data_IF_503372750071
#
_entry.id   IF_503372750071
#
_cell.length_a   1.000
_cell.length_b   1.000
_cell.length_c   1.000
_cell.angle_alpha   90.00
_cell.angle_beta   90.00
_cell.angle_gamma   90.00
#
_symmetry.space_group_name_H-M   'P 1'
#
loop_
_entity.id
_entity.type
_entity.pdbx_description
1 polymer ?
#
# COMPACT_ATOMS: atom_id res chain seq x y z
N UNK A 1 11.29 -9.13 5.30
CA UNK A 1 12.46 -8.27 5.02
C UNK A 1 13.22 -8.31 6.18
N UNK A 2 14.06 -8.45 6.16
CA UNK A 2 14.99 -8.03 7.48
C UNK A 2 16.18 -6.74 6.99
N UNK A 3 15.94 -5.44 7.30
CA UNK A 3 17.16 -4.27 7.36
C UNK A 3 17.02 -3.42 7.86
N UNK A 4 17.31 -2.62 8.18
CA UNK A 4 17.78 -1.09 8.56
C UNK A 4 16.96 0.03 8.51
N UNK A 5 16.68 0.87 10.04
CA UNK A 5 15.83 1.50 10.08
C UNK A 5 15.36 2.52 8.46
N UNK A 6 16.60 2.84 7.98
CA UNK A 6 16.77 4.10 7.05
C UNK A 6 16.13 3.23 5.81
N UNK A 7 16.53 2.11 5.57
CA UNK A 7 16.01 1.13 4.05
C UNK A 7 14.95 0.78 4.06
N UNK A 8 14.52 0.74 5.37
CA UNK A 8 13.30 0.63 5.80
C UNK A 8 12.26 1.58 5.03
N UNK A 9 12.79 3.01 5.51
CA UNK A 9 11.56 3.95 5.70
C UNK A 9 11.71 4.28 3.59
N UNK A 10 13.68 3.97 3.53
CA UNK A 10 13.42 4.48 1.72
C UNK A 10 12.13 3.66 1.00
N UNK A 11 12.50 2.14 1.47
CA UNK A 11 11.48 1.22 0.66
C UNK A 11 10.24 1.80 1.00
N UNK A 12 9.02 1.72 2.27
CA UNK A 12 7.88 2.59 2.32
C UNK A 12 7.48 4.23 1.36
N UNK A 13 8.59 4.79 1.20
CA UNK A 13 8.44 6.02 0.49
C UNK A 13 8.45 5.59 -1.55
N UNK A 14 9.33 4.24 -1.60
CA UNK A 14 9.31 3.93 -2.95
C UNK A 14 7.65 3.07 -3.20
N UNK A 15 7.38 2.52 -2.23
CA UNK A 15 6.31 1.50 -1.91
C UNK A 15 5.08 2.65 -2.22
N UNK A 16 4.60 3.32 -1.00
CA UNK A 16 3.32 4.30 -0.40
C UNK A 16 3.83 6.10 -1.64
N UNK A 17 4.36 6.25 -2.14
CA UNK A 17 4.88 6.73 -3.19
C UNK A 17 4.91 8.29 -2.43
N UNK A 18 5.84 8.37 -1.42
CA UNK A 18 6.52 9.27 -0.20
C UNK A 18 7.15 10.79 -0.55
N UNK A 19 6.71 11.55 -0.72
CA UNK A 19 7.72 12.58 -0.85
C UNK A 19 8.98 12.82 -0.37
N UNK A 20 9.68 13.62 -0.64
CA UNK A 20 10.86 13.88 -0.11
C UNK A 20 11.21 14.00 1.43
N UNK A 21 10.37 15.35 1.49
CA UNK A 21 9.89 15.60 2.96
C UNK A 21 9.22 14.98 3.71
N UNK A 22 8.32 14.16 3.29
CA UNK A 22 7.54 13.41 4.38
C UNK A 22 8.74 12.09 4.70
N UNK A 23 9.69 11.56 3.49
CA UNK A 23 10.54 10.76 4.04
C UNK A 23 11.08 11.55 5.12
N UNK A 24 11.87 12.90 5.04
CA UNK A 24 12.55 13.48 6.09
C UNK A 24 12.33 13.01 7.29
N UNK A 25 10.77 13.51 7.60
CA UNK A 25 10.04 13.95 8.77
C UNK A 25 9.78 12.81 9.61
N UNK A 26 10.15 11.77 8.81
CA UNK A 26 9.80 9.80 9.60
C UNK A 26 10.71 9.88 10.39
N UNK A 27 10.66 9.07 11.54
CA UNK A 27 11.78 8.91 12.43
C UNK A 27 12.07 7.41 12.18
N UNK A 28 13.70 6.91 12.63
CA UNK A 28 13.65 5.77 12.28
C UNK A 28 12.79 4.37 13.55
N UNK A 29 12.47 3.59 12.91
CA UNK A 29 11.33 2.73 14.21
C UNK A 29 12.77 2.16 15.44
N UNK A 30 12.22 1.71 16.18
CA UNK A 30 13.30 1.19 17.34
C UNK A 30 13.75 -0.29 16.88
N UNK A 31 14.90 -0.63 17.37
CA UNK A 31 15.37 -1.73 16.77
C UNK A 31 14.44 -3.24 17.09
N UNK A 32 14.75 -3.79 16.32
CA UNK A 32 14.30 -5.14 16.16
C UNK A 32 12.50 -5.30 16.19
N UNK A 33 11.89 -3.38 15.71
CA UNK A 33 10.40 -3.43 15.40
C UNK A 33 10.01 -4.32 13.95
N UNK A 34 8.98 -5.05 14.40
CA UNK A 34 8.14 -5.77 13.17
C UNK A 34 7.23 -4.56 12.71
N UNK A 35 7.32 -4.76 11.12
CA UNK A 35 7.04 -3.68 10.32
C UNK A 35 5.32 -4.59 9.37
N UNK A 36 4.40 -4.24 9.58
CA UNK A 36 2.83 -5.15 8.74
C UNK A 36 2.12 -4.55 7.76
N UNK A 37 2.46 -4.58 6.47
CA UNK A 37 1.64 -4.11 5.60
C UNK A 37 0.43 -5.03 5.34
N UNK A 38 -1.02 -4.61 5.76
CA UNK A 38 -2.08 -5.33 5.57
C UNK A 38 -2.60 -5.41 4.09
N UNK A 39 -3.23 -6.49 3.94
CA UNK A 39 -4.11 -6.26 2.35
C UNK A 39 -5.43 -5.45 2.99
N UNK A 40 -5.79 -5.09 2.23
CA UNK A 40 -7.00 -4.26 2.44
C UNK A 40 -7.98 -5.25 2.08
N UNK A 41 -8.59 -5.55 0.71
CA UNK A 41 -9.81 -6.50 0.35
C UNK A 41 -9.51 -7.28 0.85
N UNK A 42 -11.03 -8.47 1.28
CA UNK A 42 -11.01 -9.83 1.52
C UNK A 42 -10.54 -10.59 0.51
N UNK A 43 -10.66 -11.53 0.38
CA UNK A 43 -10.60 -13.09 -0.52
C UNK A 43 -11.45 -12.51 -1.05
N UNK A 44 -12.72 -12.76 -1.11
CA UNK A 44 -13.42 -12.59 -1.63
C UNK A 44 -13.39 -11.52 -2.90
N UNK A 45 -13.45 -10.37 -2.61
CA UNK A 45 -13.16 -9.11 -3.29
C UNK A 45 -11.97 -9.11 -4.28
N UNK A 46 -10.46 -9.75 -3.55
CA UNK A 46 -9.42 -10.21 -4.54
C UNK A 46 -9.07 -11.28 -5.36
N UNK A 47 -10.73 -11.64 -5.87
CA UNK A 47 -10.78 -12.99 -6.81
C UNK A 47 -10.53 -12.41 -8.20
N UNK A 48 -9.90 -12.40 -9.12
CA UNK A 48 -9.52 -12.87 -10.39
C UNK A 48 -10.37 -11.48 -11.16
N UNK A 49 -11.82 -11.80 -10.90
CA UNK A 49 -12.83 -11.41 -11.34
C UNK A 49 -14.05 -10.08 -10.47
N UNK A 50 -13.08 -9.85 -9.26
CA UNK A 50 -13.42 -9.17 -7.81
C UNK A 50 -13.13 -7.94 -8.38
N UNK A 51 -13.97 -6.83 -7.35
CA UNK A 51 -13.90 -5.45 -8.01
C UNK A 51 -12.72 -4.99 -8.01
N UNK A 52 -12.26 -5.52 -7.26
CA UNK A 52 -10.26 -4.53 -7.31
C UNK A 52 -9.37 -5.36 -8.24
N UNK A 53 -10.03 -6.23 -9.07
CA UNK A 53 -9.29 -6.99 -10.10
C UNK A 53 -8.13 -6.22 -10.79
N UNK A 54 -8.96 -4.84 -10.81
CA UNK A 54 -8.00 -4.03 -11.87
C UNK A 54 -7.21 -2.71 -11.12
N UNK A 55 -6.99 -2.91 -9.55
CA UNK A 55 -5.90 -2.11 -9.00
C UNK A 55 -4.68 -2.69 -9.14
N UNK A 56 -3.24 -1.77 -9.17
CA UNK A 56 -2.30 -2.70 -8.92
C UNK A 56 -2.05 -3.41 -7.72
N UNK A 57 -1.36 -4.43 -7.65
CA UNK A 57 -1.32 -4.95 -6.93
C UNK A 57 -0.65 -4.53 -5.35
N UNK A 58 0.00 -3.52 -5.14
CA UNK A 58 0.86 -1.95 -4.48
C UNK A 58 -0.38 -1.45 -3.56
N UNK A 59 -1.63 -0.85 -4.30
CA UNK A 59 -2.80 -0.30 -4.02
C UNK A 59 -4.09 -1.08 -3.14
N UNK A 60 -3.42 -2.33 -2.91
CA UNK A 60 -4.16 -3.19 -2.04
C UNK A 60 -3.39 -3.31 -0.38
N UNK A 61 -2.43 -2.73 -0.23
CA UNK A 61 -2.01 -2.55 0.96
C UNK A 61 -2.03 -1.58 1.12
N UNK A 62 -1.73 -1.72 2.66
CA UNK A 62 -1.51 -0.36 3.77
C UNK A 62 -0.72 -0.63 4.82
N UNK A 63 -0.36 0.37 5.41
CA UNK A 63 0.90 0.13 6.80
C UNK A 63 -0.47 -0.40 7.78
N UNK A 64 0.09 -1.42 8.68
CA UNK A 64 -1.18 -1.97 9.58
C UNK A 64 -1.35 -0.44 11.10
N UNK A 65 -2.08 0.13 11.52
CA UNK A 65 -2.24 1.25 12.85
C UNK A 65 -0.60 1.44 13.41
N UNK A 66 -0.91 -0.13 13.99
CA UNK A 66 0.44 -0.62 15.10
C UNK A 66 1.64 -0.22 14.71
N UNK A 67 2.21 -0.33 13.40
CA UNK A 67 3.38 -0.15 12.77
C UNK A 67 3.68 1.30 12.22
N UNK A 68 2.24 1.77 12.34
CA UNK A 68 2.63 3.48 11.81
C UNK A 68 2.24 4.25 12.91
N UNK A 69 2.12 3.81 14.16
CA UNK A 69 2.70 4.23 15.51
C UNK A 69 3.97 4.11 16.07
N UNK A 70 4.97 3.51 15.28
CA UNK A 70 5.78 2.70 15.39
C UNK A 70 6.89 3.88 14.69
N UNK A 71 6.25 4.49 13.93
CA UNK A 71 6.91 5.64 12.72
C UNK A 71 6.31 6.92 12.92
N UNK A 72 7.17 7.57 14.12
CA UNK A 72 7.10 9.07 14.39
C UNK A 72 7.19 9.86 12.98
N UNK A 73 5.96 10.61 13.15
CA UNK A 73 5.92 11.80 12.46
C UNK A 73 5.26 11.26 10.90
N UNK A 74 4.77 9.61 10.31
CA UNK A 74 3.74 9.31 9.77
C UNK A 74 2.33 9.36 9.48
N UNK A 75 2.01 10.09 9.30
CA UNK A 75 0.23 10.29 9.07
C UNK A 75 -0.49 9.27 8.40
N UNK A 76 -1.36 9.43 8.53
CA UNK A 76 -2.86 8.17 8.17
C UNK A 76 -2.67 7.85 6.25
N UNK A 77 -2.71 9.15 5.57
CA UNK A 77 -2.55 9.48 4.19
C UNK A 77 -0.84 8.77 3.70
N UNK A 78 -0.07 8.60 4.68
CA UNK A 78 0.94 8.63 4.00
C UNK A 78 1.29 6.91 4.09
N UNK A 79 0.04 5.88 4.49
CA UNK A 79 -0.11 4.84 4.82
C UNK A 79 -0.74 3.93 4.06
N UNK A 80 -1.09 4.34 2.56
CA UNK A 80 -1.35 3.67 1.69
C UNK A 80 -0.90 4.61 0.09
N UNK A 81 -1.27 3.64 -0.98
CA UNK A 81 -0.84 4.06 -2.26
C UNK A 81 -2.01 4.89 -2.99
N UNK A 82 -2.91 4.30 -2.22
CA UNK A 82 -4.43 4.67 -2.73
C UNK A 82 -5.33 5.73 -2.10
N UNK A 83 -5.32 6.83 -3.05
CA UNK A 83 -6.36 8.08 -2.06
C UNK A 83 -7.52 6.99 -1.52
N UNK A 84 -7.99 7.16 0.18
CA UNK A 84 -8.93 7.07 0.63
C UNK A 84 -10.77 6.91 -0.66
N UNK A 85 -10.72 7.67 -1.33
CA UNK A 85 -11.85 7.93 -2.26
C UNK A 85 -11.63 6.78 -3.05
N UNK A 86 -10.30 6.74 -3.87
CA UNK A 86 -10.57 5.20 -4.88
C UNK A 86 -10.82 3.87 -3.91
N UNK A 87 -10.48 3.70 -2.73
CA UNK A 87 -11.01 2.74 -1.86
C UNK A 87 -12.57 1.97 -1.67
N UNK A 88 -13.05 3.56 -1.57
CA UNK A 88 -14.95 3.57 -1.43
C UNK A 88 -15.38 3.41 -2.79
N UNK A 89 -14.73 3.33 -3.74
CA UNK A 89 -15.19 3.28 -5.26
C UNK A 89 -15.31 1.73 -5.80
N UNK A 90 -16.11 1.04 -5.26
CA UNK A 90 -16.22 -0.24 -5.64
C UNK A 90 -16.14 -0.83 -7.18
N UNK A 91 -16.32 0.32 -7.88
CA UNK A 91 -16.42 -0.28 -9.62
C UNK A 91 -15.13 0.34 -10.33
N UNK A 92 -14.75 -0.29 -11.39
CA UNK A 92 -13.46 0.02 -11.93
C UNK A 92 -14.34 1.73 -12.83
N UNK A 93 -13.03 2.48 -12.83
CA UNK A 93 -13.62 3.79 -13.82
C UNK A 93 -14.18 3.45 -15.08
N UNK A 94 -15.27 4.12 -15.50
CA UNK A 94 -15.53 3.76 -16.81
C UNK A 94 -14.61 3.91 -18.00
N UNK A 95 -14.24 3.07 -18.45
CA UNK A 95 -13.37 3.34 -19.68
C UNK A 95 -12.10 2.20 -19.48
N UNK A 96 -11.36 1.88 -18.90
CA UNK A 96 -10.35 1.10 -18.67
C UNK A 96 -11.00 -0.75 -18.85
N UNK A 97 -10.16 -0.72 -20.20
CA UNK A 97 -10.77 -2.56 -20.73
C UNK A 97 -9.68 -3.40 -19.69
N UNK A 98 -10.66 -4.53 -19.51
CA UNK A 98 -10.17 -5.57 -18.35
C UNK A 98 -9.06 -6.21 -19.09
N UNK A 99 -7.47 -6.36 -18.24
CA UNK A 99 -6.54 -7.11 -18.95
C UNK A 99 -7.03 -7.97 -19.35
N UNK A 100 -7.35 -8.73 -21.02
CA UNK A 100 -6.87 -9.87 -21.24
C UNK A 100 -6.08 -10.78 -21.40
N UNK A 101 -6.06 -11.88 -20.38
CA UNK A 101 -5.09 -12.91 -20.10
C UNK A 101 -4.92 -13.62 -21.00
N UNK A 102 -3.24 -12.61 -21.25
CA UNK A 102 -2.42 -13.54 -22.40
C UNK A 102 -1.76 -15.19 -22.49
N UNK A 103 -3.01 -15.72 -22.07
CA UNK A 103 -2.94 -17.46 -21.70
C UNK A 103 -4.20 -18.68 -22.02
N UNK A 104 -4.82 -17.77 -22.66
CA UNK A 104 -5.85 -18.20 -23.81
C UNK A 104 -5.51 -18.60 -25.53
N UNK A 105 -4.14 -18.82 -25.96
CA UNK A 105 -3.70 -19.36 -26.99
C UNK A 105 -2.74 -20.58 -26.59
#
# INVERSE_FOLDING_TARGET
LVTHGLALRVFLMRWFHWTVDELLGVINPPHASTMILERIPSEQEARPDGPVAWMHTKALYRLSPESRDLLEGCTDEMCSATSPLLLSVKTPPSGTPKPRNMRDR
#
